data_IF_001383847978
#
_entry.id   IF_001383847978
#
_cell.length_a   1.000
_cell.length_b   1.000
_cell.length_c   1.000
_cell.angle_alpha   90.00
_cell.angle_beta   90.00
_cell.angle_gamma   90.00
#
_symmetry.space_group_name_H-M   'P 1'
#
loop_
_entity.id
_entity.type
_entity.pdbx_description
1 polymer ?
#
# COMPACT_ATOMS: atom_id res chain seq x y z
N UNK A 1 -24.30 5.76 -29.12
CA UNK A 1 -24.34 5.04 -28.18
C UNK A 1 -22.57 4.60 -28.61
N UNK A 2 -21.93 4.78 -27.30
CA UNK A 2 -20.12 4.46 -27.29
C UNK A 2 -20.05 2.79 -28.03
N UNK A 3 -19.23 2.61 -28.72
CA UNK A 3 -19.05 0.68 -28.49
C UNK A 3 -18.32 0.48 -27.46
N UNK A 4 -19.07 -0.77 -26.46
CA UNK A 4 -18.39 -1.44 -25.53
C UNK A 4 -16.82 -1.24 -25.54
N UNK A 5 -16.35 -2.28 -26.34
CA UNK A 5 -14.90 -2.04 -27.18
C UNK A 5 -14.31 -0.75 -26.62
N UNK A 6 -14.48 0.62 -27.37
CA UNK A 6 -14.19 1.70 -27.11
C UNK A 6 -14.00 2.25 -25.60
N UNK A 7 -15.20 1.61 -24.81
CA UNK A 7 -15.13 2.17 -23.40
C UNK A 7 -13.91 1.12 -22.44
N UNK A 8 -14.18 -0.44 -22.76
CA UNK A 8 -13.16 -1.23 -22.74
C UNK A 8 -11.41 -0.62 -22.63
N UNK A 9 -11.15 -0.56 -23.67
CA UNK A 9 -9.72 0.50 -24.22
C UNK A 9 -9.47 1.43 -23.27
N UNK A 10 -10.48 2.05 -23.23
CA UNK A 10 -9.98 3.05 -22.56
C UNK A 10 -9.70 3.13 -20.84
N UNK A 11 -10.50 2.16 -20.50
CA UNK A 11 -10.25 1.46 -19.01
C UNK A 11 -9.10 0.76 -18.66
N UNK A 12 -8.92 -0.08 -19.78
CA UNK A 12 -7.53 -0.72 -19.72
C UNK A 12 -6.53 0.58 -19.72
N UNK A 13 -6.21 1.15 -20.48
CA UNK A 13 -4.69 2.11 -20.87
C UNK A 13 -5.04 3.25 -18.81
N UNK A 14 -6.36 3.60 -18.56
CA UNK A 14 -6.46 4.03 -17.56
C UNK A 14 -6.17 3.68 -16.24
N UNK A 15 -6.41 2.19 -15.96
CA UNK A 15 -6.24 1.33 -15.07
C UNK A 15 -5.39 -0.09 -15.01
N UNK A 16 -4.29 -0.23 -15.77
CA UNK A 16 -4.00 -1.47 -15.91
C UNK A 16 -3.52 -2.25 -14.88
N UNK A 17 -3.75 -2.03 -13.59
CA UNK A 17 -3.36 -2.55 -12.21
C UNK A 17 -4.38 -3.08 -12.34
N UNK A 18 -5.74 -2.80 -12.49
CA UNK A 18 -6.84 -3.64 -12.17
C UNK A 18 -7.51 -5.21 -13.04
N UNK A 19 -6.44 -4.96 -14.71
CA UNK A 19 -6.61 -5.88 -15.30
C UNK A 19 -5.72 -6.85 -14.99
N UNK A 20 -4.39 -6.54 -14.36
CA UNK A 20 -3.21 -7.34 -14.20
C UNK A 20 -3.80 -8.34 -12.94
N UNK A 21 -4.25 -8.03 -12.03
CA UNK A 21 -5.29 -8.33 -10.86
C UNK A 21 -6.38 -9.29 -11.29
N UNK A 22 -7.02 -9.04 -12.21
CA UNK A 22 -7.67 -9.83 -12.85
C UNK A 22 -7.49 -11.32 -13.57
N UNK A 23 -6.49 -10.91 -14.61
CA UNK A 23 -5.69 -12.17 -15.16
C UNK A 23 -5.35 -13.00 -14.25
N UNK A 24 -3.96 -12.70 -12.85
CA UNK A 24 -4.17 -13.29 -11.86
C UNK A 24 -5.02 -14.36 -10.74
N UNK A 25 -6.44 -13.49 -10.91
CA UNK A 25 -7.35 -13.98 -10.78
C UNK A 25 -7.87 -15.49 -11.04
N UNK A 26 -7.95 -15.08 -12.59
CA UNK A 26 -8.53 -16.32 -13.52
C UNK A 26 -7.31 -17.88 -13.79
N UNK A 27 -6.04 -17.39 -13.22
CA UNK A 27 -4.84 -18.30 -12.98
C UNK A 27 -4.70 -19.08 -11.43
N UNK A 28 -4.55 -17.80 -10.57
CA UNK A 28 -4.65 -18.48 -9.23
C UNK A 28 -6.16 -18.59 -8.43
N UNK A 29 -7.44 -18.54 -9.41
CA UNK A 29 -8.96 -18.07 -8.23
C UNK A 29 -9.05 -17.27 -7.35
N UNK A 30 -7.54 -16.63 -6.87
CA UNK A 30 -7.41 -15.45 -5.54
C UNK A 30 -7.34 -14.36 -6.11
N UNK A 31 -8.30 -13.49 -5.67
CA UNK A 31 -7.83 -12.15 -5.64
C UNK A 31 -6.50 -11.32 -5.31
N UNK A 32 -5.90 -10.97 -6.19
CA UNK A 32 -5.05 -10.51 -5.48
C UNK A 32 -5.12 -9.20 -4.45
N UNK A 33 -5.11 -9.13 -3.32
CA UNK A 33 -5.55 -8.09 -2.46
C UNK A 33 -4.31 -7.28 -2.52
N UNK A 34 -5.16 -5.81 -3.10
CA UNK A 34 -4.38 -4.55 -3.48
C UNK A 34 -4.25 -3.93 -2.20
N UNK A 35 -4.27 -4.07 -1.11
CA UNK A 35 -3.70 -3.17 -0.31
C UNK A 35 -2.79 -4.55 0.53
N UNK A 36 -1.64 -4.35 -0.03
CA UNK A 36 -0.58 -4.75 0.86
C UNK A 36 -0.31 -3.53 1.52
N UNK A 37 -0.04 -3.49 2.96
CA UNK A 37 1.19 -3.38 3.54
C UNK A 37 2.30 -4.48 3.30
N UNK A 38 3.42 -3.78 2.75
CA UNK A 38 4.11 -4.08 2.61
C UNK A 38 4.90 -4.08 4.18
N UNK A 39 5.40 -5.52 4.74
CA UNK A 39 6.82 -5.25 5.48
C UNK A 39 7.88 -4.88 4.96
N UNK A 40 8.78 -4.10 5.72
CA UNK A 40 9.85 -3.62 5.04
C UNK A 40 11.22 -3.56 6.47
N UNK A 41 12.52 -4.19 6.39
CA UNK A 41 13.00 -4.68 6.98
C UNK A 41 14.20 -3.09 7.15
N UNK A 42 14.37 -2.69 8.09
CA UNK A 42 14.67 -0.76 8.41
C UNK A 42 15.53 -1.39 9.73
N UNK A 43 16.83 -0.35 9.74
CA UNK A 43 17.74 -0.56 10.61
C UNK A 43 17.84 0.46 11.14
N UNK A 44 17.29 0.97 12.61
CA UNK A 44 17.37 1.72 13.52
C UNK A 44 18.69 1.93 14.77
N UNK A 45 18.68 3.18 15.29
CA UNK A 45 19.61 3.11 16.42
C UNK A 45 18.40 2.48 17.39
N UNK A 46 19.49 1.88 17.96
CA UNK A 46 18.61 1.28 19.85
C UNK A 46 18.27 2.30 20.37
N UNK A 47 18.88 3.18 20.74
CA UNK A 47 18.44 4.41 21.81
C UNK A 47 17.15 4.87 21.01
N UNK A 48 17.12 5.39 20.23
CA UNK A 48 15.85 5.82 19.18
C UNK A 48 14.92 5.12 18.95
N UNK A 49 14.71 3.64 18.63
CA UNK A 49 13.77 3.19 18.57
C UNK A 49 13.28 2.98 20.32
N UNK A 50 14.24 2.60 21.15
CA UNK A 50 13.56 2.53 22.95
C UNK A 50 12.73 3.62 23.39
N UNK A 51 13.32 4.89 22.87
CA UNK A 51 12.41 6.35 23.44
C UNK A 51 11.25 6.19 22.41
N UNK A 52 11.50 5.52 21.19
CA UNK A 52 10.09 6.10 20.48
C UNK A 52 8.78 4.71 20.43
N UNK A 53 9.58 3.59 20.86
CA UNK A 53 8.49 2.38 21.66
C UNK A 53 7.86 3.14 22.65
N UNK A 54 9.08 3.71 23.56
CA UNK A 54 7.90 4.34 24.78
C UNK A 54 6.74 5.69 24.68
N UNK A 55 7.37 6.31 24.07
CA UNK A 55 6.44 7.51 23.00
C UNK A 55 4.99 6.88 22.70
N UNK A 56 5.16 5.84 21.95
CA UNK A 56 3.95 5.51 21.17
C UNK A 56 3.22 4.47 22.02
N UNK A 57 3.59 3.88 23.23
CA UNK A 57 3.04 3.36 24.51
C UNK A 57 2.18 4.50 25.28
N UNK A 58 3.14 5.27 25.75
CA UNK A 58 2.28 6.34 26.87
C UNK A 58 0.88 6.96 25.62
N UNK A 59 1.35 7.17 24.67
CA UNK A 59 0.06 8.10 24.20
C UNK A 59 -0.93 7.11 23.37
N UNK A 60 -1.18 5.81 23.88
CA UNK A 60 -1.73 4.36 22.83
C UNK A 60 -1.66 4.69 21.50
N UNK A 61 -0.19 4.98 20.77
CA UNK A 61 0.02 5.02 19.55
C UNK A 61 0.32 4.06 18.46
N UNK A 62 0.16 3.95 17.20
CA UNK A 62 0.45 2.81 16.35
C UNK A 62 1.80 3.37 15.71
N UNK A 63 2.63 2.69 16.02
CA UNK A 63 4.18 2.91 15.47
C UNK A 63 4.46 3.09 13.66
N UNK A 64 3.92 1.52 13.34
CA UNK A 64 3.76 1.87 11.71
C UNK A 64 3.04 3.10 10.97
N UNK A 65 1.68 3.79 11.69
CA UNK A 65 1.04 4.32 11.18
C UNK A 65 1.82 6.15 11.28
N UNK A 66 2.82 6.43 12.28
CA UNK A 66 3.45 7.25 12.50
C UNK A 66 4.56 7.41 11.60
N UNK A 67 5.28 6.28 11.57
CA UNK A 67 6.21 5.88 10.61
C UNK A 67 5.90 6.22 9.33
N UNK A 68 5.39 5.70 8.56
CA UNK A 68 4.27 5.90 7.56
C UNK A 68 3.39 7.27 6.88
N UNK A 69 3.21 8.06 8.34
CA UNK A 69 2.52 9.64 8.61
C UNK A 69 3.80 10.06 8.15
N UNK A 70 4.81 10.12 8.62
CA UNK A 70 6.46 10.53 8.77
C UNK A 70 7.02 10.37 7.06
N UNK A 71 6.76 9.08 6.41
CA UNK A 71 7.17 9.19 5.35
C UNK A 71 6.51 9.59 4.45
N UNK A 72 5.08 10.11 4.27
CA UNK A 72 4.58 10.13 3.56
C UNK A 72 4.66 12.12 3.36
N UNK A 73 4.95 12.97 4.75
CA UNK A 73 5.36 14.05 4.59
C UNK A 73 6.98 14.34 3.87
N UNK A 74 7.86 13.71 3.83
CA UNK A 74 9.31 13.79 3.18
C UNK A 74 8.78 13.39 1.61
N UNK A 75 8.11 12.94 1.18
CA UNK A 75 7.48 13.16 -0.33
C UNK A 75 6.63 13.82 -0.94
N UNK A 76 5.93 14.92 -0.02
CA UNK A 76 5.43 15.90 -0.15
C UNK A 76 6.22 17.59 -0.48
#
# INVERSE_FOLDING_TARGET
>A
MQSFAKLAKIGIKKHPEIFAALEEFETTKKIPKFSYRKRIDLTIDENVLRKFKQHCKDRGLNMSRIVEKHMQKEME
#
